data_IF_692172477397
#
_entry.id   IF_692172477397
#
_cell.length_a   1.000
_cell.length_b   1.000
_cell.length_c   1.000
_cell.angle_alpha   90.00
_cell.angle_beta   90.00
_cell.angle_gamma   90.00
#
_symmetry.space_group_name_H-M   'P 1'
#
loop_
_entity.id
_entity.type
_entity.pdbx_description
1 polymer ?
#
# COMPACT_ATOMS: atom_id res chain seq x y z
N UNK A 1 6.75 17.78 -1.08
CA UNK A 1 7.12 16.07 -1.23
C UNK A 1 5.92 15.46 0.18
N UNK A 2 5.24 15.04 0.19
CA UNK A 2 4.24 14.59 1.32
C UNK A 2 4.31 13.24 1.14
N UNK A 3 4.97 12.80 2.67
CA UNK A 3 5.12 11.51 3.39
C UNK A 3 3.79 10.68 4.26
N UNK A 4 3.08 9.93 4.14
CA UNK A 4 2.68 9.54 4.95
C UNK A 4 3.00 8.13 5.93
N UNK A 5 2.78 8.24 7.15
CA UNK A 5 3.60 6.79 7.67
C UNK A 5 2.61 6.84 8.76
N UNK A 6 2.01 5.45 8.70
CA UNK A 6 0.55 5.17 9.46
C UNK A 6 -0.12 4.13 9.47
N UNK A 7 -1.02 3.55 9.91
CA UNK A 7 -1.79 2.30 9.81
C UNK A 7 -2.75 2.81 9.12
N UNK A 8 -3.15 1.45 7.62
CA UNK A 8 -3.76 1.57 6.77
C UNK A 8 -4.50 0.08 6.53
N UNK A 9 -5.76 0.20 6.10
CA UNK A 9 -6.49 -0.64 6.34
C UNK A 9 -6.13 -1.04 4.38
N UNK A 10 -5.70 -2.57 3.87
CA UNK A 10 -5.53 -2.79 2.77
C UNK A 10 -6.87 -3.67 2.51
N UNK A 11 -7.07 -3.39 1.63
CA UNK A 11 -8.32 -4.29 0.90
C UNK A 11 -8.21 -5.13 -0.18
N UNK A 12 -7.76 -6.27 -0.16
CA UNK A 12 -7.57 -7.51 -0.90
C UNK A 12 -8.44 -7.26 -2.40
N UNK A 13 -8.26 -8.19 -3.44
CA UNK A 13 -9.04 -8.11 -4.59
C UNK A 13 -9.60 -9.05 -4.07
N UNK A 14 -9.61 -10.07 -3.70
CA UNK A 14 -10.64 -11.00 -2.48
C UNK A 14 -11.64 -10.58 -1.76
N UNK A 15 -11.42 -9.12 -1.72
CA UNK A 15 -12.53 -8.63 -0.35
C UNK A 15 -11.76 -8.84 0.73
N UNK A 16 -10.69 -9.24 1.25
CA UNK A 16 -9.95 -9.49 2.50
C UNK A 16 -9.62 -7.91 2.91
N UNK A 17 -10.25 -7.37 4.11
CA UNK A 17 -9.29 -6.20 4.57
C UNK A 17 -8.53 -6.47 5.46
N UNK A 18 -7.41 -6.28 5.52
CA UNK A 18 -5.78 -6.16 6.34
C UNK A 18 -5.27 -4.43 7.12
N UNK A 19 -5.21 -4.91 8.45
CA UNK A 19 -4.35 -3.40 8.90
C UNK A 19 -3.09 -3.91 8.59
N UNK A 20 -2.48 -2.58 7.82
CA UNK A 20 -0.50 -2.75 7.71
C UNK A 20 -0.25 -1.55 7.90
N UNK A 21 0.85 -1.33 8.26
CA UNK A 21 1.87 -0.25 8.33
C UNK A 21 2.09 0.59 7.16
N UNK A 22 1.55 1.13 6.48
CA UNK A 22 2.12 2.27 5.32
C UNK A 22 3.75 2.96 5.25
N UNK A 23 3.94 3.47 4.85
CA UNK A 23 5.12 4.18 4.36
C UNK A 23 5.01 4.78 3.28
N UNK A 24 4.26 5.87 2.93
CA UNK A 24 3.98 6.14 1.28
C UNK A 24 4.43 7.20 1.20
N UNK A 25 4.94 8.22 0.00
CA UNK A 25 5.41 8.88 -0.15
C UNK A 25 4.93 9.21 -1.92
N UNK A 26 4.59 10.73 -2.05
CA UNK A 26 4.22 11.38 -3.09
C UNK A 26 5.51 11.93 -3.99
N UNK A 27 4.97 11.92 -5.12
CA UNK A 27 5.89 12.37 -6.13
C UNK A 27 5.21 12.46 -7.74
N UNK A 28 6.01 13.75 -8.10
CA UNK A 28 5.41 14.11 -9.71
C UNK A 28 6.37 13.52 -10.52
N UNK A 29 5.98 12.79 -11.14
CA UNK A 29 6.42 11.71 -12.19
C UNK A 29 5.68 12.37 -13.77
N UNK A 30 6.79 12.69 -14.64
CA UNK A 30 5.99 12.97 -16.08
C UNK A 30 5.00 14.00 -15.83
N UNK A 31 4.81 15.03 -15.00
CA UNK A 31 3.81 16.08 -14.43
C UNK A 31 2.43 14.86 -13.78
N UNK A 32 2.29 13.78 -14.11
CA UNK A 32 1.64 13.02 -13.31
C UNK A 32 1.71 12.77 -11.83
N UNK A 33 0.54 12.92 -10.81
CA UNK A 33 0.90 12.77 -9.63
C UNK A 33 0.88 11.28 -9.63
N UNK A 34 1.82 10.81 -8.73
CA UNK A 34 2.20 9.40 -8.70
C UNK A 34 2.69 9.17 -7.10
N UNK A 35 2.61 8.25 -6.50
CA UNK A 35 2.79 8.10 -5.36
C UNK A 35 3.28 6.42 -5.40
N UNK A 36 4.07 6.41 -3.89
CA UNK A 36 4.70 5.05 -3.68
C UNK A 36 4.88 4.78 -2.26
N UNK A 37 5.25 3.40 -2.16
CA UNK A 37 5.47 3.15 -0.66
C UNK A 37 5.43 2.06 -0.36
N UNK A 38 5.88 1.44 0.46
CA UNK A 38 5.56 0.07 1.62
C UNK A 38 4.77 -0.34 2.45
N UNK A 39 4.19 -1.36 2.20
CA UNK A 39 3.22 -2.01 3.41
C UNK A 39 4.24 -2.90 3.83
N UNK A 40 3.88 -2.90 5.48
CA UNK A 40 4.53 -3.76 6.55
C UNK A 40 3.80 -4.61 7.52
N UNK A 41 3.48 -5.75 7.30
CA UNK A 41 2.87 -6.60 8.30
C UNK A 41 3.34 -7.49 9.30
N UNK A 42 3.31 -7.40 10.87
CA UNK A 42 4.28 -8.25 11.45
C UNK A 42 3.87 -9.25 11.62
N UNK A 43 2.70 -9.75 10.82
CA UNK A 43 2.92 -11.89 10.90
C UNK A 43 3.01 -12.29 9.20
N UNK A 44 3.54 -13.40 9.15
CA UNK A 44 3.28 -13.75 7.85
C UNK A 44 1.72 -14.79 7.76
N UNK A 45 0.98 -13.69 6.73
CA UNK A 45 -0.31 -14.00 6.35
C UNK A 45 0.14 -13.44 4.89
N UNK A 46 -0.54 -14.81 4.13
CA UNK A 46 0.23 -14.83 2.68
C UNK A 46 -1.05 -13.98 2.21
N UNK A 47 -1.39 -12.99 2.33
CA UNK A 47 -2.11 -11.79 2.03
C UNK A 47 -1.27 -11.71 0.42
N UNK A 48 -0.34 -11.38 0.53
CA UNK A 48 0.59 -10.76 -1.04
C UNK A 48 0.21 -12.09 -2.00
N UNK A 49 -0.50 -12.95 -2.28
CA UNK A 49 -1.23 -13.43 -2.88
C UNK A 49 -2.02 -12.75 -4.34
N UNK A 50 -1.92 -11.64 -3.90
CA UNK A 50 -2.43 -10.66 -4.94
C UNK A 50 -1.18 -9.66 -5.76
N UNK A 51 0.22 -10.49 -5.31
CA UNK A 51 0.97 -8.94 -6.28
C UNK A 51 0.42 -9.07 -7.80
N UNK A 52 1.10 -8.19 -8.39
CA UNK A 52 0.20 -7.23 -9.11
C UNK A 52 -1.01 -7.14 -9.58
N UNK A 53 -1.78 -7.45 -8.53
CA UNK A 53 -3.41 -7.10 -8.84
C UNK A 53 -3.62 -5.47 -7.98
N UNK A 54 -4.13 -4.95 -8.40
CA UNK A 54 -5.21 -4.13 -7.90
C UNK A 54 -5.79 -4.03 -6.21
N UNK A 55 -4.99 -3.06 -5.41
CA UNK A 55 -5.68 -3.07 -3.85
C UNK A 55 -6.31 -1.98 -3.59
N UNK A 56 -7.17 -1.94 -3.04
CA UNK A 56 -7.52 -0.39 -2.61
C UNK A 56 -7.12 -0.25 -1.06
N UNK A 57 -6.49 0.73 -0.67
CA UNK A 57 -6.05 1.32 0.71
C UNK A 57 -6.98 2.47 0.72
N UNK A 58 -6.91 2.24 2.75
CA UNK A 58 -8.04 3.25 3.32
C UNK A 58 -7.08 3.97 4.32
N UNK A 59 -7.16 5.25 4.47
CA UNK A 59 -5.83 5.57 5.29
C UNK A 59 -7.45 5.83 6.69
N UNK A 60 -6.93 6.07 7.83
CA UNK A 60 -7.60 6.32 9.06
C UNK A 60 -8.41 8.04 9.07
N UNK A 61 -7.93 8.69 8.26
CA UNK A 61 -8.85 9.73 7.82
C UNK A 61 -9.88 9.44 7.05
N UNK A 62 -10.14 7.98 6.09
CA UNK A 62 -11.42 7.59 5.33
C UNK A 62 -11.23 7.96 4.08
N UNK A 63 -9.63 8.63 3.52
CA UNK A 63 -9.15 8.44 2.08
C UNK A 63 -9.01 7.47 1.65
N UNK A 64 -9.36 7.16 0.30
CA UNK A 64 -9.07 5.52 -0.46
C UNK A 64 -8.40 5.84 -1.38
N UNK A 65 -7.34 5.07 -1.80
CA UNK A 65 -6.85 4.90 -3.19
C UNK A 65 -5.92 3.24 -3.68
N UNK A 66 -6.02 3.77 -4.94
CA UNK A 66 -5.88 2.32 -5.55
C UNK A 66 -4.31 2.33 -5.56
N UNK A 67 -3.86 1.06 -5.07
CA UNK A 67 -2.20 0.63 -5.18
C UNK A 67 -2.46 -0.54 -6.21
N UNK A 68 -1.22 -0.58 -7.06
CA UNK A 68 -1.06 -2.11 -7.56
C UNK A 68 0.81 -2.40 -6.41
N UNK A 69 0.48 -4.06 -6.59
CA UNK A 69 1.40 -4.14 -5.19
C UNK A 69 2.62 -4.78 -6.65
N UNK A 70 3.59 -3.92 -6.19
CA UNK A 70 4.83 -4.25 -7.13
C UNK A 70 5.49 -5.59 -7.14
N UNK A 71 6.04 -5.51 -5.65
CA UNK A 71 7.20 -6.30 -5.42
C UNK A 71 6.83 -7.01 -3.85
N UNK A 72 7.26 -8.23 -3.40
CA UNK A 72 7.46 -8.21 -2.37
C UNK A 72 8.44 -9.40 -1.68
N UNK A 73 8.85 -8.87 -0.31
CA UNK A 73 9.83 -9.18 0.71
C UNK A 73 9.17 -9.91 1.23
N UNK A 74 8.69 -11.61 1.36
CA UNK A 74 9.41 -12.10 2.56
C UNK A 74 10.05 -12.26 3.68
N UNK A 75 9.58 -12.28 5.02
CA UNK A 75 10.33 -12.37 6.21
C UNK A 75 9.68 -13.20 7.57
N UNK A 76 10.48 -13.90 8.05
CA UNK A 76 10.17 -14.50 9.20
C UNK A 76 9.41 -13.98 9.92
N UNK A 77 9.24 -12.63 10.55
CA UNK A 77 9.07 -11.84 11.60
C UNK A 77 8.22 -10.84 10.71
N UNK A 78 8.26 -10.10 9.66
CA UNK A 78 7.43 -8.88 9.38
C UNK A 78 7.46 -9.09 7.59
N UNK A 79 6.37 -8.90 7.09
CA UNK A 79 6.44 -9.14 5.42
C UNK A 79 6.23 -7.84 5.07
N UNK A 80 7.10 -7.66 3.85
CA UNK A 80 6.85 -6.13 3.34
C UNK A 80 6.39 -6.12 1.81
N UNK A 81 5.74 -5.55 1.66
CA UNK A 81 5.43 -5.11 0.16
C UNK A 81 5.50 -3.90 -0.07
N UNK A 82 6.00 -3.78 -1.72
CA UNK A 82 6.37 -2.39 -2.46
C UNK A 82 4.92 -2.08 -3.50
N UNK A 83 4.43 -0.89 -3.06
CA UNK A 83 3.12 -0.45 -3.73
C UNK A 83 3.45 1.04 -4.46
N UNK A 84 2.89 0.71 -5.39
CA UNK A 84 2.98 1.86 -6.51
C UNK A 84 1.10 2.71 -6.37
N UNK A 85 0.78 3.32 -6.52
CA UNK A 85 -0.27 4.18 -6.64
C UNK A 85 -0.64 4.84 -7.74
N UNK A 86 -1.46 5.23 -8.41
CA UNK A 86 -1.78 6.22 -9.38
C UNK A 86 -2.84 6.91 -8.86
N UNK A 87 -3.04 8.20 -9.22
CA UNK A 87 -3.88 9.70 -9.06
C UNK A 87 -3.36 9.99 -7.56
N UNK A 88 -4.26 11.29 -7.29
CA UNK A 88 -3.85 11.77 -5.21
C UNK A 88 -3.60 11.00 -4.81
N UNK A 89 -2.53 11.40 -4.34
CA UNK A 89 -2.01 10.62 -2.79
C UNK A 89 -3.37 10.95 -1.63
N UNK A 90 -3.78 9.81 -1.09
CA UNK A 90 -4.94 9.25 0.06
C UNK A 90 -4.21 10.57 1.21
N UNK A 91 -3.70 11.16 1.44
CA UNK A 91 -2.84 11.80 2.22
C UNK A 91 -2.33 13.36 2.49
#
# INVERSE_FOLDING_TARGET
MATYSGPVTLTLPNGTEVEVSAALHSFLENNLRTWRGTLTVDRPASLWDGVGQTCTIRTMDGDTGEVVLSDFQPGSESEVAEVTGRGPAPF
#
